data_IF_135311029850
#
_entry.id   IF_135311029850
#
_cell.length_a   1.000
_cell.length_b   1.000
_cell.length_c   1.000
_cell.angle_alpha   90.00
_cell.angle_beta   90.00
_cell.angle_gamma   90.00
#
_symmetry.space_group_name_H-M   'P 1'
#
loop_
_entity.id
_entity.type
_entity.pdbx_description
1 polymer ?
#
# COMPACT_ATOMS: atom_id res chain seq x y z
N UNK A 1 -45.18 40.00 -24.67
CA UNK A 1 -44.51 39.95 -23.60
C UNK A 1 -43.80 38.11 -23.50
N UNK A 2 -42.33 38.02 -24.70
CA UNK A 2 -41.70 37.16 -25.10
C UNK A 2 -41.01 36.94 -24.13
N UNK A 3 -40.61 35.59 -23.13
CA UNK A 3 -39.92 34.95 -22.62
C UNK A 3 -38.89 33.93 -23.25
N UNK A 4 -38.02 34.77 -23.17
CA UNK A 4 -36.54 34.36 -23.78
C UNK A 4 -36.10 32.91 -22.65
N UNK A 5 -35.86 31.76 -23.58
CA UNK A 5 -35.54 30.67 -22.38
C UNK A 5 -34.15 30.69 -22.99
N UNK A 6 -33.35 30.87 -22.09
CA UNK A 6 -31.74 30.75 -22.17
C UNK A 6 -31.51 29.40 -22.35
N UNK A 7 -30.05 28.71 -23.38
CA UNK A 7 -29.72 27.34 -23.67
C UNK A 7 -29.37 27.08 -22.62
N UNK A 8 -29.55 25.56 -21.46
CA UNK A 8 -29.29 24.70 -20.42
C UNK A 8 -27.80 24.65 -20.83
N UNK A 9 -26.93 24.83 -20.12
CA UNK A 9 -25.64 24.18 -20.45
C UNK A 9 -25.04 22.71 -20.45
N UNK A 10 -24.53 22.16 -21.43
CA UNK A 10 -24.36 20.99 -21.45
C UNK A 10 -23.67 20.16 -20.74
N UNK A 11 -23.01 20.68 -19.24
CA UNK A 11 -22.56 20.27 -18.39
C UNK A 11 -23.05 19.55 -16.94
N UNK A 12 -24.20 18.81 -16.60
CA UNK A 12 -24.73 18.53 -15.79
C UNK A 12 -24.27 18.25 -14.41
N UNK A 13 -22.88 18.29 -14.15
CA UNK A 13 -21.95 18.45 -13.07
C UNK A 13 -22.07 19.83 -12.39
N UNK A 14 -22.47 20.85 -12.20
CA UNK A 14 -21.80 22.31 -11.77
C UNK A 14 -23.17 22.94 -10.77
N UNK A 15 -23.78 22.05 -9.90
CA UNK A 15 -24.50 22.67 -8.62
C UNK A 15 -24.30 21.29 -8.04
N UNK A 16 -23.35 20.96 -7.32
CA UNK A 16 -23.55 20.29 -5.65
C UNK A 16 -22.68 21.29 -4.55
N UNK A 17 -23.57 22.05 -3.85
CA UNK A 17 -23.02 22.60 -2.53
C UNK A 17 -22.56 21.64 -1.57
N UNK A 18 -21.18 21.99 -1.06
CA UNK A 18 -20.62 22.00 0.21
C UNK A 18 -21.50 21.22 0.91
N UNK A 19 -21.47 19.95 1.71
CA UNK A 19 -21.52 19.48 3.13
C UNK A 19 -20.58 19.01 2.95
N UNK A 20 -19.02 19.14 3.89
CA UNK A 20 -18.18 18.89 4.56
C UNK A 20 -18.24 18.02 5.11
N UNK A 21 -18.91 16.12 4.89
CA UNK A 21 -18.72 15.45 5.57
C UNK A 21 -17.25 15.51 6.06
N UNK A 22 -17.11 15.56 7.55
CA UNK A 22 -15.55 15.05 7.59
C UNK A 22 -15.48 12.84 7.50
N UNK A 23 -15.11 12.75 6.57
CA UNK A 23 -14.84 11.76 5.98
C UNK A 23 -13.70 10.87 7.63
N UNK A 24 -14.31 9.89 8.03
CA UNK A 24 -13.09 9.51 8.82
C UNK A 24 -11.95 9.12 8.66
N UNK A 25 -10.85 9.60 9.09
CA UNK A 25 -9.08 9.42 9.43
C UNK A 25 -9.07 8.19 8.56
N UNK A 26 -9.90 6.81 8.59
CA UNK A 26 -9.50 5.74 8.45
C UNK A 26 -9.16 4.89 7.06
N UNK A 27 -9.66 6.19 6.30
CA UNK A 27 -9.93 5.57 4.33
C UNK A 27 -9.27 6.57 3.61
N UNK A 28 -8.30 6.93 4.09
CA UNK A 28 -6.64 7.11 3.26
C UNK A 28 -6.28 6.42 2.18
N UNK A 29 -6.82 6.90 1.11
CA UNK A 29 -6.06 6.02 0.00
C UNK A 29 -4.43 6.34 -0.26
N UNK A 30 -3.80 5.48 -0.01
CA UNK A 30 -2.21 5.74 -0.14
C UNK A 30 -2.27 5.35 -1.96
N UNK A 31 -1.56 6.34 -2.73
CA UNK A 31 -0.76 6.39 -4.24
C UNK A 31 0.17 6.54 -4.14
N UNK A 32 0.64 5.48 -4.65
CA UNK A 32 2.11 5.64 -5.56
C UNK A 32 2.57 4.37 -5.87
N UNK A 33 4.26 3.91 -5.78
CA UNK A 33 4.62 2.95 -6.56
C UNK A 33 3.92 1.38 -5.82
N UNK A 34 4.54 0.66 -6.15
CA UNK A 34 4.25 -0.88 -6.54
C UNK A 34 5.46 -1.38 -6.62
N UNK A 35 5.42 -1.75 -5.34
CA UNK A 35 6.72 -2.84 -4.95
C UNK A 35 6.39 -4.35 -4.67
N UNK A 36 6.72 -5.37 -5.85
CA UNK A 36 6.54 -6.86 -5.58
C UNK A 36 7.67 -7.27 -4.66
N UNK A 37 7.38 -8.46 -3.50
CA UNK A 37 8.24 -8.75 -2.54
C UNK A 37 8.40 -10.50 -2.87
N UNK A 38 8.88 -10.99 -3.50
CA UNK A 38 9.31 -12.48 -3.79
C UNK A 38 9.72 -13.00 -2.45
N UNK A 39 9.16 -14.05 -1.79
CA UNK A 39 9.94 -14.47 -0.57
C UNK A 39 9.71 -15.88 -1.22
N UNK A 40 11.12 -16.45 -0.33
CA UNK A 40 10.58 -18.59 0.07
C UNK A 40 9.36 -18.65 0.45
N UNK A 41 8.32 -18.41 1.12
CA UNK A 41 7.50 -18.54 1.56
C UNK A 41 6.02 -17.93 0.55
N UNK A 42 6.08 -17.25 -0.33
CA UNK A 42 5.01 -16.42 -1.13
C UNK A 42 5.23 -15.15 -1.61
N UNK A 43 4.47 -14.71 -2.58
CA UNK A 43 4.55 -13.29 -2.82
C UNK A 43 3.55 -12.91 -2.57
N UNK A 44 4.17 -11.08 -2.28
CA UNK A 44 2.91 -10.39 -1.54
C UNK A 44 3.33 -8.80 -2.10
N UNK A 45 2.57 -7.60 -2.01
CA UNK A 45 2.97 -6.49 -2.94
C UNK A 45 2.71 -5.38 -1.73
N UNK A 46 3.51 -4.38 -2.08
CA UNK A 46 3.55 -3.19 -1.05
C UNK A 46 2.95 -1.98 -1.98
N UNK A 47 2.22 -0.99 -1.55
CA UNK A 47 2.05 0.38 -2.02
C UNK A 47 2.53 1.19 -1.27
N UNK A 48 3.45 2.03 -1.66
CA UNK A 48 3.60 3.26 -1.25
C UNK A 48 3.47 4.44 -0.55
N UNK A 49 3.65 5.30 0.40
CA UNK A 49 3.38 6.86 0.53
C UNK A 49 3.60 7.98 -0.02
N UNK A 50 4.31 7.96 -1.44
CA UNK A 50 5.03 8.77 -2.04
C UNK A 50 4.35 10.21 -1.35
N UNK A 51 3.48 10.67 -1.60
CA UNK A 51 2.79 12.14 -1.30
C UNK A 51 2.79 12.69 0.08
N UNK A 52 2.74 11.54 1.15
CA UNK A 52 3.36 11.71 3.13
C UNK A 52 4.57 11.50 3.12
N UNK A 53 4.86 10.62 3.08
CA UNK A 53 6.69 10.38 3.47
C UNK A 53 7.38 10.07 1.69
N UNK A 54 7.86 11.18 1.18
CA UNK A 54 8.11 11.33 -0.87
C UNK A 54 9.62 11.02 -0.22
N UNK A 55 10.38 11.34 0.73
CA UNK A 55 11.68 10.98 0.73
C UNK A 55 12.38 9.73 1.82
N UNK A 56 11.31 9.34 2.33
CA UNK A 56 11.35 7.69 3.18
C UNK A 56 11.05 7.22 2.12
N UNK A 57 9.93 6.92 1.17
CA UNK A 57 9.61 5.93 0.13
C UNK A 57 10.91 6.27 -1.09
N UNK A 58 11.31 7.44 -1.71
CA UNK A 58 11.89 6.84 -2.63
C UNK A 58 13.63 6.73 -2.25
N UNK A 59 14.08 7.15 -0.70
CA UNK A 59 15.03 5.90 -0.08
C UNK A 59 14.77 4.59 -0.40
N UNK A 60 13.66 4.17 -0.22
CA UNK A 60 13.29 2.58 -0.16
C UNK A 60 13.43 1.96 -1.49
N UNK A 61 12.71 2.99 -2.71
CA UNK A 61 13.00 2.50 -3.75
C UNK A 61 14.38 2.54 -4.36
N UNK A 62 15.51 3.27 -3.67
CA UNK A 62 16.86 3.46 -4.04
C UNK A 62 17.02 1.68 -4.06
N UNK A 63 17.08 1.50 -3.16
CA UNK A 63 17.46 0.35 -2.38
C UNK A 63 17.21 -0.66 -3.10
N UNK A 64 15.47 -1.00 -3.76
CA UNK A 64 14.79 -2.04 -4.33
C UNK A 64 15.54 -1.76 -5.35
N UNK A 65 15.65 -0.84 -6.11
CA UNK A 65 16.16 -0.70 -7.82
C UNK A 65 17.96 -1.09 -7.97
N UNK A 66 18.54 -0.88 -7.05
CA UNK A 66 19.56 -1.17 -6.49
C UNK A 66 19.72 -2.73 -6.29
N UNK A 67 18.80 -3.47 -6.19
CA UNK A 67 18.72 -4.91 -6.10
C UNK A 67 19.25 -5.06 -4.44
N UNK A 68 19.51 -3.98 -3.39
CA UNK A 68 19.81 -4.03 -1.92
C UNK A 68 18.87 -5.08 -1.13
N UNK A 69 17.91 -5.23 -1.66
CA UNK A 69 17.48 -6.34 -0.90
C UNK A 69 17.18 -7.39 -1.51
N UNK A 70 17.94 -7.85 -2.38
CA UNK A 70 18.47 -9.13 -3.14
C UNK A 70 18.98 -10.20 -2.61
N UNK A 71 18.64 -11.28 -1.72
CA UNK A 71 19.61 -12.11 -1.13
C UNK A 71 19.22 -11.66 0.67
N UNK A 72 18.75 -10.36 0.53
CA UNK A 72 18.40 -10.68 2.27
C UNK A 72 16.86 -11.42 2.18
N UNK A 73 16.82 -10.94 3.87
CA UNK A 73 16.01 -12.18 4.81
C UNK A 73 15.41 -11.49 5.72
N UNK A 74 14.24 -12.51 6.25
CA UNK A 74 13.17 -11.64 7.48
C UNK A 74 14.52 -12.07 8.78
N UNK A 75 14.71 -11.42 9.57
CA UNK A 75 15.50 -11.44 10.52
C UNK A 75 14.95 -11.30 11.80
N UNK A 76 13.76 -11.18 12.16
CA UNK A 76 13.30 -11.02 13.31
C UNK A 76 11.68 -10.85 13.09
N UNK A 77 11.05 -11.47 14.27
CA UNK A 77 9.68 -11.04 14.90
C UNK A 77 9.70 -10.56 15.92
N UNK A 78 9.47 -9.45 16.51
CA UNK A 78 8.97 -9.17 18.12
C UNK A 78 7.72 -9.10 18.25
N UNK A 79 7.60 -10.20 19.66
CA UNK A 79 6.70 -10.94 20.09
C UNK A 79 5.56 -10.95 18.87
N UNK A 80 5.57 -11.32 17.83
CA UNK A 80 4.47 -11.31 16.69
C UNK A 80 3.72 -9.72 16.72
N UNK A 81 4.71 -8.93 16.78
CA UNK A 81 4.05 -7.43 16.45
C UNK A 81 4.64 -6.91 15.30
N UNK A 82 5.81 -7.29 14.52
CA UNK A 82 6.32 -7.05 13.75
C UNK A 82 6.95 -8.11 12.93
N UNK A 83 7.19 -7.89 12.05
CA UNK A 83 8.27 -8.44 10.70
C UNK A 83 8.98 -7.74 10.54
N UNK A 84 10.52 -8.23 10.48
CA UNK A 84 11.50 -7.31 10.35
C UNK A 84 12.78 -7.58 9.38
N UNK A 85 12.82 -6.95 8.46
CA UNK A 85 13.60 -6.99 7.36
C UNK A 85 14.61 -6.04 6.91
N UNK A 86 15.69 -6.17 5.77
CA UNK A 86 16.28 -5.24 5.36
C UNK A 86 17.66 -4.75 6.21
N UNK A 87 17.88 -5.40 6.61
CA UNK A 87 19.08 -4.97 7.41
C UNK A 87 19.97 -5.71 7.06
N UNK A 88 20.02 -6.78 6.50
CA UNK A 88 21.30 -7.76 6.41
C UNK A 88 21.36 -9.15 5.57
N UNK A 89 21.78 -9.13 4.98
CA UNK A 89 22.39 -10.22 3.69
C UNK A 89 23.16 -11.23 4.07
N UNK A 90 22.73 -12.30 3.25
CA UNK A 90 24.20 -13.73 3.53
C UNK A 90 25.49 -13.47 2.72
N UNK A 91 26.37 -13.41 3.45
CA UNK A 91 27.17 -13.49 3.00
C UNK A 91 28.18 -15.43 2.74
N UNK A 92 28.52 -15.21 1.74
CA UNK A 92 29.56 -16.91 1.26
C UNK A 92 30.48 -16.96 2.79
N UNK A 93 30.26 -18.32 3.42
CA UNK A 93 31.40 -18.29 4.78
C UNK A 93 32.72 -17.89 4.03
N UNK A 94 33.39 -17.53 5.01
CA UNK A 94 33.34 -17.87 6.55
C UNK A 94 32.90 -16.51 7.09
N UNK A 95 31.83 -15.50 6.22
CA UNK A 95 31.57 -14.26 6.67
C UNK A 95 30.11 -14.23 7.31
N UNK A 96 29.87 -15.60 7.06
CA UNK A 96 28.52 -16.00 7.20
C UNK A 96 26.84 -14.85 7.03
N UNK A 97 26.92 -13.67 7.90
CA UNK A 97 25.82 -12.39 7.52
C UNK A 97 26.78 -11.08 7.76
N UNK A 98 26.24 -10.56 6.54
CA UNK A 98 26.94 -9.02 6.51
C UNK A 98 25.89 -8.46 7.01
N UNK A 99 26.19 -7.49 7.02
CA UNK A 99 24.98 -5.44 7.15
C UNK A 99 24.90 -5.37 5.40
N UNK A 100 23.16 -5.13 4.70
CA UNK A 100 23.59 -3.75 4.04
C UNK A 100 23.97 -2.88 3.87
N UNK A 101 24.95 -2.75 2.88
CA UNK A 101 26.06 -1.16 2.93
C UNK A 101 24.92 0.08 2.65
N UNK A 102 24.88 1.02 3.45
CA UNK A 102 24.28 1.57 2.73
C UNK A 102 24.07 2.96 1.74
N UNK A 103 23.24 2.51 1.06
CA UNK A 103 23.81 3.45 -0.38
C UNK A 103 22.63 4.94 -0.28
N UNK A 104 22.02 5.25 0.92
CA UNK A 104 21.26 6.75 0.95
C UNK A 104 20.99 6.54 2.42
N UNK A 105 20.46 7.85 3.41
CA UNK A 105 19.64 8.11 4.18
C UNK A 105 19.12 9.08 4.28
N UNK A 106 18.24 9.03 4.92
CA UNK A 106 17.07 10.62 5.19
C UNK A 106 16.33 10.63 6.14
N UNK A 107 16.50 11.67 7.12
CA UNK A 107 15.89 12.11 7.87
C UNK A 107 14.29 11.66 8.47
N UNK A 108 14.02 11.02 9.44
CA UNK A 108 12.78 10.56 10.03
C UNK A 108 11.43 11.51 9.25
N UNK A 109 10.63 11.37 8.28
CA UNK A 109 9.36 12.52 8.17
C UNK A 109 8.42 12.22 9.05
N UNK A 110 7.43 13.32 9.12
CA UNK A 110 6.10 12.92 9.66
C UNK A 110 5.08 12.73 9.08
N UNK A 111 4.32 11.73 9.16
CA UNK A 111 3.16 10.99 7.98
C UNK A 111 1.62 11.39 9.27
N UNK A 112 0.95 10.99 8.31
CA UNK A 112 -0.71 10.52 8.74
C UNK A 112 -0.91 9.35 8.97
N UNK A 113 -0.10 8.32 7.92
CA UNK A 113 0.03 7.17 8.54
C UNK A 113 0.31 6.58 9.85
N UNK A 114 -0.33 5.31 10.09
CA UNK A 114 -0.25 4.92 11.76
C UNK A 114 0.01 3.40 11.60
N UNK A 115 1.30 2.81 12.42
CA UNK A 115 1.93 1.89 12.43
C UNK A 115 0.51 0.65 12.81
N UNK A 116 -0.34 0.44 12.13
CA UNK A 116 -1.40 -0.53 12.08
C UNK A 116 -1.18 -1.60 11.17
N UNK A 117 -1.88 -2.91 11.74
CA UNK A 117 -1.74 -4.05 10.83
C UNK A 117 -1.60 -3.55 9.21
N UNK A 118 -1.03 -4.88 8.90
CA UNK A 118 0.19 -4.35 7.06
C UNK A 118 0.59 -3.06 6.78
N UNK A 119 0.83 -2.32 7.89
CA UNK A 119 1.57 -0.73 7.48
C UNK A 119 2.82 -1.48 7.44
N UNK A 120 4.13 -0.64 6.74
CA UNK A 120 5.31 -1.16 6.23
C UNK A 120 5.59 0.13 6.94
N UNK A 121 6.95 0.25 7.63
CA UNK A 121 7.56 1.19 8.33
C UNK A 121 8.89 1.31 7.85
N UNK A 122 9.69 1.88 7.66
CA UNK A 122 11.31 2.03 7.87
C UNK A 122 11.32 2.36 9.32
N UNK A 123 12.42 1.57 9.48
CA UNK A 123 13.25 1.86 11.14
C UNK A 123 14.29 2.33 11.51
N UNK A 124 14.29 3.02 12.36
CA UNK A 124 15.37 4.29 12.70
C UNK A 124 16.68 3.38 13.58
N UNK A 125 17.49 2.74 13.20
CA UNK A 125 18.01 1.77 13.78
C UNK A 125 18.88 2.39 15.37
N UNK A 126 19.81 3.53 14.92
CA UNK A 126 20.29 4.23 16.01
C UNK A 126 19.56 5.50 15.65
N UNK A 127 18.83 5.48 17.42
CA UNK A 127 18.21 7.04 17.41
C UNK A 127 18.95 7.84 17.71
N UNK A 128 20.51 7.93 17.86
CA UNK A 128 21.11 8.53 18.09
C UNK A 128 22.03 9.39 17.08
N UNK A 129 21.76 8.60 15.70
CA UNK A 129 22.16 9.54 14.04
C UNK A 129 21.26 9.71 13.92
N UNK A 130 19.70 9.56 14.55
CA UNK A 130 18.07 10.33 13.86
C UNK A 130 18.53 10.24 12.00
N UNK A 131 18.37 8.96 11.48
CA UNK A 131 18.46 8.66 10.32
C UNK A 131 17.86 7.68 10.11
N UNK A 132 17.35 7.12 8.65
CA UNK A 132 16.91 6.04 7.81
C UNK A 132 17.62 5.81 7.20
N UNK A 133 17.83 4.29 6.96
CA UNK A 133 18.56 3.73 5.81
C UNK A 133 17.69 2.43 5.10
N UNK A 134 17.74 1.51 5.18
CA UNK A 134 17.64 0.07 4.84
C UNK A 134 16.81 -1.10 5.44
N UNK A 135 16.62 -0.55 7.07
CA UNK A 135 15.77 -1.31 8.04
C UNK A 135 13.84 -1.35 7.43
N UNK A 136 13.51 -2.42 7.44
CA UNK A 136 12.12 -1.94 7.34
C UNK A 136 11.36 -3.13 8.19
N UNK A 137 10.21 -2.11 8.80
CA UNK A 137 9.01 -3.48 9.68
C UNK A 137 7.71 -3.48 9.14
N UNK A 138 7.13 -4.79 8.69
CA UNK A 138 5.65 -4.97 8.81
C UNK A 138 4.65 -5.14 10.07
N UNK A 139 3.83 -4.21 10.14
CA UNK A 139 2.54 -4.23 11.68
C UNK A 139 2.18 -5.59 11.14
N UNK A 140 2.32 -6.28 12.27
CA UNK A 140 1.56 -7.98 12.25
C UNK A 140 -0.08 -7.30 13.03
N UNK A 141 0.15 -6.57 13.86
CA UNK A 141 -1.08 -6.19 14.91
C UNK A 141 -1.50 -4.64 15.36
N UNK A 142 -1.80 -3.98 15.50
CA UNK A 142 -2.05 -2.61 15.73
C UNK A 142 -0.88 -1.98 16.25
N UNK A 143 -0.06 -1.83 16.53
CA UNK A 143 1.48 -0.85 16.65
C UNK A 143 1.36 0.74 17.13
N UNK A 144 -0.29 0.93 16.83
CA UNK A 144 -0.13 2.51 17.14
C UNK A 144 0.61 2.77 18.45
N UNK A 145 1.18 2.38 18.92
CA UNK A 145 1.58 3.30 20.25
C UNK A 145 3.13 3.43 19.82
N UNK A 146 3.60 3.02 18.91
CA UNK A 146 4.73 3.45 18.10
C UNK A 146 5.01 4.13 16.99
N UNK A 147 3.74 5.25 16.90
CA UNK A 147 3.51 6.24 16.13
C UNK A 147 4.08 7.46 16.56
N UNK A 148 5.13 8.36 15.60
CA UNK A 148 5.55 9.07 15.82
C UNK A 148 6.91 9.28 15.40
N UNK A 149 7.99 10.21 14.90
CA UNK A 149 9.08 10.13 14.69
C UNK A 149 10.16 9.68 15.59
N UNK A 150 9.79 10.21 16.73
CA UNK A 150 10.84 9.89 18.34
C UNK A 150 10.34 8.48 18.59
N UNK A 151 9.85 7.66 18.12
CA UNK A 151 9.73 6.03 18.14
C UNK A 151 10.14 5.31 17.26
N UNK A 152 10.75 6.05 16.09
CA UNK A 152 11.86 5.57 14.92
C UNK A 152 11.33 4.39 14.02
N UNK A 153 9.96 4.75 14.29
CA UNK A 153 9.16 3.40 13.25
C UNK A 153 8.53 4.82 11.89
N UNK A 154 8.57 4.98 11.29
CA UNK A 154 8.46 5.71 9.91
C UNK A 154 7.33 5.15 9.14
N UNK A 155 5.82 5.14 8.73
CA UNK A 155 5.39 4.45 8.21
C UNK A 155 4.80 5.25 6.60
N UNK A 156 5.57 4.37 5.84
CA UNK A 156 5.25 4.79 4.33
C UNK A 156 4.61 4.05 3.41
N UNK A 157 4.45 3.16 3.86
CA UNK A 157 2.93 2.06 2.62
C UNK A 157 2.29 1.20 3.42
N UNK A 158 1.64 0.28 2.84
CA UNK A 158 0.93 -0.55 3.72
C UNK A 158 1.16 -1.94 1.82
N UNK A 159 0.94 -2.88 3.01
CA UNK A 159 0.72 -4.67 1.72
C UNK A 159 -0.92 -4.22 1.65
N UNK A 160 -0.58 -4.88 0.30
CA UNK A 160 -1.77 -4.88 -0.73
C UNK A 160 -2.87 -6.50 -0.45
N UNK A 161 -3.47 -6.39 -0.76
CA UNK A 161 -4.45 -7.72 -1.00
C UNK A 161 -4.12 -8.61 -0.17
N UNK A 162 -4.58 -9.92 -0.38
CA UNK A 162 -3.99 -11.08 0.32
C UNK A 162 -2.38 -11.14 1.46
N UNK A 163 -1.67 -10.08 0.60
CA UNK A 163 -0.70 -9.89 1.01
C UNK A 163 -0.30 -10.03 2.45
N UNK A 164 -0.94 -10.07 3.68
CA UNK A 164 -1.15 -10.24 4.98
C UNK A 164 -1.00 -11.71 5.50
N UNK A 165 -1.77 -12.54 4.58
CA UNK A 165 -1.71 -14.10 4.29
C UNK A 165 -0.21 -14.70 4.48
N UNK A 166 0.37 -14.31 3.61
CA UNK A 166 1.96 -14.07 3.74
C UNK A 166 2.88 -13.63 4.73
N UNK A 167 2.76 -12.61 5.08
CA UNK A 167 3.45 -11.62 5.87
C UNK A 167 3.53 -12.37 7.09
N UNK A 168 1.95 -13.00 7.89
CA UNK A 168 1.55 -13.83 8.67
C UNK A 168 1.96 -15.21 9.17
N UNK A 169 1.90 -15.81 7.75
CA UNK A 169 2.69 -17.08 7.76
C UNK A 169 3.96 -17.12 7.60
N UNK A 170 4.83 -16.44 7.34
CA UNK A 170 6.19 -16.13 8.09
C UNK A 170 6.55 -15.90 9.41
N UNK A 171 5.45 -14.73 9.94
CA UNK A 171 5.97 -14.53 11.45
C UNK A 171 5.20 -15.66 12.03
N UNK A 172 4.50 -16.45 11.90
CA UNK A 172 4.11 -17.46 12.72
C UNK A 172 4.69 -19.06 12.46
N UNK A 173 5.18 -18.86 11.31
CA UNK A 173 5.95 -20.12 11.03
C UNK A 173 7.06 -20.00 11.33
N UNK A 174 7.56 -19.55 11.83
CA UNK A 174 9.39 -18.98 12.17
C UNK A 174 9.88 -19.59 13.78
N UNK A 175 9.83 -20.90 13.90
CA UNK A 175 10.23 -21.46 15.21
C UNK A 175 11.58 -21.91 14.49
N UNK A 176 12.34 -22.11 13.72
CA UNK A 176 13.37 -22.59 13.18
C UNK A 176 14.31 -21.59 12.94
N UNK A 177 13.54 -20.01 12.90
CA UNK A 177 15.28 -19.11 13.50
C UNK A 177 15.23 -19.07 15.01
N UNK A 178 15.82 -19.87 15.31
CA UNK A 178 16.17 -20.32 16.51
C UNK A 178 16.13 -18.64 17.94
N UNK A 179 16.01 -19.08 19.10
CA UNK A 179 15.76 -17.76 19.67
C UNK A 179 17.12 -16.87 19.56
N UNK A 180 17.64 -17.22 19.30
CA UNK A 180 19.08 -16.74 18.82
C UNK A 180 19.09 -15.59 17.77
N UNK A 181 18.41 -16.25 16.58
CA UNK A 181 17.97 -15.21 15.67
C UNK A 181 17.19 -13.88 16.16
N UNK A 182 16.13 -14.43 16.62
CA UNK A 182 14.70 -13.47 17.24
C UNK A 182 14.67 -12.79 18.08
N UNK A 183 15.97 -12.44 19.07
CA UNK A 183 15.77 -11.30 20.40
C UNK A 183 16.59 -11.19 20.75
N UNK A 184 17.75 -10.72 20.74
CA UNK A 184 18.47 -9.83 21.88
C UNK A 184 18.54 -8.34 22.16
N UNK A 185 18.48 -7.81 23.28
CA UNK A 185 18.32 -6.42 23.11
C UNK A 185 19.13 -5.17 22.19
N UNK A 186 18.37 -3.60 21.58
CA UNK A 186 18.12 -3.41 20.65
C UNK A 186 19.88 -3.13 19.66
N UNK A 187 21.05 -3.74 20.48
CA UNK A 187 22.29 -3.21 20.30
C UNK A 187 23.35 -4.92 19.52
N UNK A 188 22.63 -5.75 20.01
CA UNK A 188 23.89 -6.72 20.11
C UNK A 188 23.54 -8.47 19.43
N UNK A 189 23.07 -8.09 17.77
CA UNK A 189 21.90 -9.17 16.99
C UNK A 189 23.04 -10.45 16.31
N UNK A 190 23.96 -10.04 16.37
CA UNK A 190 24.99 -11.01 16.19
C UNK A 190 26.17 -10.62 16.52
N UNK A 191 26.11 -11.79 17.35
CA UNK A 191 27.87 -12.47 17.90
C UNK A 191 28.40 -13.43 16.56
N UNK A 192 29.54 -12.95 16.17
CA UNK A 192 30.19 -13.31 15.18
C UNK A 192 30.31 -14.78 14.63
N UNK A 193 29.62 -15.82 15.98
CA UNK A 193 29.75 -16.97 15.63
C UNK A 193 28.61 -18.06 15.01
N UNK A 194 27.98 -17.38 14.03
CA UNK A 194 27.30 -18.01 13.09
C UNK A 194 27.84 -19.03 12.71
N UNK A 195 28.34 -20.06 12.99
CA UNK A 195 28.91 -21.36 12.49
C UNK A 195 28.54 -21.81 11.35
N UNK A 196 29.09 -21.22 10.33
CA UNK A 196 29.61 -21.66 8.97
C UNK A 196 29.08 -23.46 8.65
N UNK A 197 28.95 -24.34 9.77
CA UNK A 197 28.75 -25.53 9.81
C UNK A 197 27.23 -26.16 9.07
N UNK A 198 26.56 -24.57 9.15
CA UNK A 198 25.41 -25.89 8.71
C UNK A 198 24.95 -24.72 8.11
N UNK A 199 24.41 -25.00 6.70
CA UNK A 199 23.84 -23.94 5.30
C UNK A 199 22.57 -23.40 5.89
N UNK A 200 23.06 -22.20 6.09
CA UNK A 200 21.53 -21.46 6.32
C UNK A 200 20.53 -21.37 5.52
N UNK A 201 21.33 -21.73 4.25
CA UNK A 201 20.17 -21.02 2.75
C UNK A 201 19.05 -22.35 2.92
N UNK A 202 18.72 -23.00 3.65
CA UNK A 202 17.73 -23.89 3.60
C UNK A 202 17.15 -23.59 4.61
N UNK A 203 17.34 -22.86 5.51
CA UNK A 203 16.51 -22.31 7.05
C UNK A 203 15.94 -20.79 6.88
N UNK A 204 16.49 -19.82 5.86
CA UNK A 204 15.63 -18.72 5.99
C UNK A 204 15.09 -18.48 5.11
N UNK A 205 14.19 -17.00 5.18
CA UNK A 205 13.23 -16.52 4.62
C UNK A 205 14.11 -15.90 3.88
N UNK A 206 14.01 -16.43 2.62
CA UNK A 206 14.69 -15.20 1.47
C UNK A 206 13.73 -14.22 1.18
N UNK A 207 14.52 -12.93 0.33
CA UNK A 207 13.87 -11.73 -0.13
C UNK A 207 13.96 -11.59 -1.47
N UNK A 208 13.43 -10.67 -2.13
CA UNK A 208 13.66 -10.28 -3.70
C UNK A 208 12.79 -9.39 -3.97
N UNK A 209 13.10 -7.81 -3.70
CA UNK A 209 12.00 -7.16 -4.19
C UNK A 209 12.26 -6.44 -5.52
N UNK A 210 10.99 -6.05 -6.21
CA UNK A 210 11.14 -5.29 -7.77
C UNK A 210 10.01 -4.70 -8.08
N UNK A 211 10.49 -3.50 -8.35
CA UNK A 211 9.53 -2.31 -8.30
C UNK A 211 8.78 -2.83 -9.77
N UNK A 212 7.87 -2.82 -9.97
CA UNK A 212 6.35 -3.28 -10.59
C UNK A 212 6.26 -1.98 -11.94
N UNK A 213 5.55 -0.40 -10.85
CA UNK A 213 5.55 0.28 -11.50
C UNK A 213 5.24 1.57 -10.55
N UNK A 214 6.42 2.57 -11.40
CA UNK A 214 6.77 4.37 -9.98
C UNK A 214 6.13 5.29 -11.04
N UNK A 215 4.86 5.07 -11.85
CA UNK A 215 3.94 5.67 -12.11
C UNK A 215 2.83 6.18 -11.05
N UNK A 216 2.63 7.24 -10.42
CA UNK A 216 2.19 7.80 -9.61
C UNK A 216 1.18 8.33 -9.59
N UNK A 217 1.54 9.06 -11.01
CA UNK A 217 0.39 9.69 -11.61
C UNK A 217 -1.17 8.97 -12.42
N UNK A 218 -0.53 7.61 -12.31
CA UNK A 218 -1.64 6.54 -13.31
C UNK A 218 -3.66 6.33 -12.10
N UNK A 219 -4.26 6.88 -12.88
CA UNK A 219 -5.54 6.95 -12.22
C UNK A 219 -5.88 5.59 -11.86
N UNK A 220 -6.62 5.48 -10.44
CA UNK A 220 -7.22 4.83 -10.53
C UNK A 220 -8.79 3.70 -11.02
N UNK A 221 -9.09 5.18 -11.97
CA UNK A 221 -10.27 4.45 -12.86
C UNK A 221 -10.25 5.56 -14.04
N UNK A 222 -10.84 5.14 -15.22
CA UNK A 222 -11.23 5.53 -16.53
C UNK A 222 -12.55 5.57 -16.68
N UNK A 223 -12.80 7.13 -17.06
CA UNK A 223 -14.42 7.09 -17.65
C UNK A 223 -14.18 7.65 -18.73
N UNK A 224 -15.27 6.92 -19.80
CA UNK A 224 -14.96 6.83 -20.82
C UNK A 224 -16.37 7.12 -21.24
N UNK A 225 -16.82 9.04 -21.55
CA UNK A 225 -17.56 10.00 -22.24
C UNK A 225 -18.61 8.96 -23.63
N UNK A 226 -17.43 8.13 -24.33
CA UNK A 226 -18.42 7.77 -25.43
C UNK A 226 -18.93 6.30 -25.19
N UNK A 227 -19.08 5.47 -23.96
CA UNK A 227 -20.24 4.51 -23.69
C UNK A 227 -20.51 4.38 -22.40
N UNK A 228 -20.53 5.42 -22.10
CA UNK A 228 -21.05 5.89 -20.63
C UNK A 228 -20.14 5.00 -19.24
N UNK A 229 -19.12 4.29 -19.65
CA UNK A 229 -18.57 3.29 -19.01
C UNK A 229 -17.64 3.88 -17.89
N UNK A 230 -17.57 3.62 -16.41
CA UNK A 230 -16.39 3.77 -15.76
C UNK A 230 -15.43 2.39 -15.36
N UNK A 231 -14.36 2.64 -15.64
CA UNK A 231 -13.51 0.98 -15.41
C UNK A 231 -12.51 1.34 -14.28
N UNK A 232 -12.82 0.28 -13.51
CA UNK A 232 -12.35 0.67 -11.72
C UNK A 232 -11.68 -0.15 -11.59
N UNK A 233 -9.80 -0.13 -11.38
CA UNK A 233 -9.03 -1.03 -10.79
C UNK A 233 -9.31 -0.87 -9.38
N UNK A 234 -9.66 -2.11 -8.59
CA UNK A 234 -9.63 -2.30 -7.18
C UNK A 234 -9.56 -3.28 -6.36
N UNK A 235 -8.97 -2.90 -5.85
CA UNK A 235 -8.95 -4.20 -4.67
C UNK A 235 -10.18 -4.85 -3.80
N UNK A 236 -10.87 -5.95 -3.64
CA UNK A 236 -11.95 -6.18 -2.95
C UNK A 236 -11.45 -8.07 -2.81
N UNK A 237 -12.18 -8.10 -1.41
CA UNK A 237 -11.69 -9.57 -0.90
C UNK A 237 -10.22 -9.94 -1.16
N UNK A 238 -9.52 -9.02 -0.64
CA UNK A 238 -7.63 -9.20 -1.12
C UNK A 238 -7.59 -9.35 -2.40
N UNK A 239 -8.01 -9.59 -3.52
CA UNK A 239 -8.00 -9.81 -5.16
C UNK A 239 -7.79 -8.44 -5.53
N UNK A 240 -7.20 -8.19 -6.80
CA UNK A 240 -7.07 -7.72 -7.53
C UNK A 240 -7.71 -7.47 -8.98
N UNK A 241 -8.87 -6.78 -9.06
CA UNK A 241 -9.98 -6.94 -10.23
C UNK A 241 -9.77 -5.33 -11.14
N UNK A 242 -10.57 -5.66 -12.57
CA UNK A 242 -10.38 -4.71 -13.27
C UNK A 242 -12.12 -4.75 -13.37
N UNK A 243 -12.66 -3.14 -13.01
CA UNK A 243 -14.39 -3.62 -12.73
C UNK A 243 -14.95 -2.47 -13.76
N UNK A 244 -15.54 -2.82 -14.99
CA UNK A 244 -16.66 -1.89 -15.35
C UNK A 244 -17.92 -1.77 -15.02
N UNK A 245 -18.39 -0.90 -15.00
CA UNK A 245 -19.62 -0.02 -14.02
C UNK A 245 -20.24 0.74 -15.78
N UNK A 246 -21.43 0.66 -15.56
CA UNK A 246 -22.11 1.30 -16.06
C UNK A 246 -22.91 2.60 -15.15
N UNK A 247 -22.32 3.94 -15.41
CA UNK A 247 -23.05 5.22 -15.03
C UNK A 247 -24.30 5.55 -15.29
N UNK A 248 -25.25 5.82 -14.21
CA UNK A 248 -26.81 6.48 -14.32
C UNK A 248 -26.64 7.81 -13.58
N UNK A 249 -27.13 8.74 -14.50
CA UNK A 249 -26.97 9.89 -13.61
C UNK A 249 -28.82 10.17 -13.30
N UNK A 250 -29.51 10.41 -12.70
CA UNK A 250 -30.73 10.89 -11.96
C UNK A 250 -31.05 11.68 -11.90
N UNK A 251 -30.38 13.15 -12.41
CA UNK A 251 -30.62 14.54 -11.61
C UNK A 251 -29.79 14.27 -10.88
N UNK A 252 -30.00 14.58 -9.42
CA UNK A 252 -29.22 15.33 -8.21
C UNK A 252 -28.35 13.56 -8.15
N UNK A 253 -28.28 13.13 -8.42
CA UNK A 253 -28.08 11.13 -7.71
C UNK A 253 -27.40 10.83 -9.04
N UNK A 254 -26.13 10.76 -8.45
CA UNK A 254 -25.23 9.46 -9.67
C UNK A 254 -25.09 8.01 -9.14
N UNK A 255 -25.41 7.30 -9.78
CA UNK A 255 -25.33 5.80 -9.58
C UNK A 255 -24.01 5.02 -10.23
N UNK A 256 -23.46 3.91 -9.63
CA UNK A 256 -22.84 3.12 -10.98
C UNK A 256 -22.87 1.64 -10.46
N UNK A 257 -23.47 0.79 -11.60
CA UNK A 257 -23.59 -0.69 -11.36
C UNK A 257 -22.70 -1.26 -12.15
N UNK A 258 -22.05 -2.93 -11.72
CA UNK A 258 -20.89 -3.71 -12.10
C UNK A 258 -21.48 -4.67 -13.06
N UNK A 259 -20.58 -4.16 -14.26
CA UNK A 259 -20.64 -5.32 -15.16
C UNK A 259 -20.34 -6.39 -14.95
N UNK A 260 -21.32 -7.33 -13.92
CA UNK A 260 -20.26 -8.24 -13.67
C UNK A 260 -19.99 -9.75 -14.42
N UNK A 261 -20.27 -9.47 -15.90
CA UNK A 261 -20.04 -10.62 -17.03
C UNK A 261 -18.29 -10.15 -17.58
N UNK A 262 -17.89 -9.00 -17.36
CA UNK A 262 -16.89 -8.37 -17.87
C UNK A 262 -15.97 -8.06 -17.07
N UNK A 263 -15.95 -8.50 -15.54
CA UNK A 263 -15.16 -8.30 -14.26
C UNK A 263 -13.86 -9.00 -14.66
N UNK A 264 -12.52 -8.56 -14.66
CA UNK A 264 -11.59 -9.46 -14.93
C UNK A 264 -10.38 -9.53 -13.77
N UNK A 265 -10.31 -10.51 -13.21
CA UNK A 265 -9.36 -10.78 -12.37
C UNK A 265 -7.63 -10.30 -12.99
N UNK A 266 -7.06 -9.85 -11.99
CA UNK A 266 -5.47 -9.35 -12.16
C UNK A 266 -4.28 -9.61 -11.60
N UNK A 267 -3.50 -10.94 -12.24
CA UNK A 267 -2.44 -11.37 -11.26
C UNK A 267 -1.60 -10.51 -10.60
N UNK A 268 -1.70 -9.15 -10.66
CA UNK A 268 -0.81 -7.71 -10.02
C UNK A 268 -1.47 -6.62 -10.02
N UNK A 269 -1.38 -5.60 -8.74
CA UNK A 269 -1.69 -5.09 -8.37
C UNK A 269 -1.24 -3.74 -9.90
N UNK A 270 -2.43 -2.73 -9.65
CA UNK A 270 -1.23 -1.03 -10.58
C UNK A 270 -1.41 -0.15 -9.48
N UNK A 271 -0.36 0.31 -9.53
CA UNK A 271 -0.87 2.18 -8.81
C UNK A 271 -2.12 2.44 -8.69
N UNK A 272 -2.45 3.02 -7.51
CA UNK A 272 -3.62 3.91 -6.80
C UNK A 272 -4.87 2.88 -7.42
N UNK A 273 -4.89 1.54 -6.87
CA UNK A 273 -6.29 0.88 -6.69
C UNK A 273 -7.31 1.33 -5.98
N UNK A 274 -8.72 1.25 -6.56
CA UNK A 274 -9.67 1.65 -5.54
C UNK A 274 -9.53 0.69 -4.44
N UNK A 275 -10.39 0.77 -3.40
CA UNK A 275 -10.41 0.29 -2.42
C UNK A 275 -12.38 -0.17 -1.63
N UNK A 276 -11.96 -1.34 -1.64
CA UNK A 276 -13.64 -2.05 -1.13
C UNK A 276 -13.61 -2.31 0.31
N UNK A 277 -14.21 -1.30 0.50
CA UNK A 277 -14.25 -2.01 2.22
C UNK A 277 -15.76 -2.70 2.33
N UNK A 278 -15.82 -3.67 2.35
CA UNK A 278 -17.02 -5.05 2.36
C UNK A 278 -18.20 -4.48 4.22
N UNK A 279 -17.01 -4.29 4.91
CA UNK A 279 -17.71 -3.84 6.67
C UNK A 279 -18.48 -2.75 6.63
N UNK A 280 -18.17 -1.79 5.57
CA UNK A 280 -18.48 -0.28 5.69
C UNK A 280 -19.44 -0.12 4.60
N UNK A 281 -19.16 -0.88 3.50
CA UNK A 281 -19.64 -1.38 1.84
C UNK A 281 -19.46 0.01 1.05
N UNK A 282 -17.98 0.29 1.39
CA UNK A 282 -17.91 1.85 0.26
C UNK A 282 -16.71 1.33 -0.52
N UNK A 283 -16.69 2.15 -1.51
CA UNK A 283 -15.98 2.01 -2.31
C UNK A 283 -15.47 3.08 -2.75
N UNK A 284 -13.69 3.62 -2.19
CA UNK A 284 -13.21 4.38 -2.42
C UNK A 284 -12.33 4.91 -3.74
N UNK A 285 -12.18 5.77 -4.23
CA UNK A 285 -11.69 5.79 -5.47
C UNK A 285 -10.84 6.99 -5.66
N UNK A 286 -8.95 6.41 -5.88
CA UNK A 286 -8.41 7.97 -5.36
C UNK A 286 -8.80 8.78 -6.47
N UNK A 287 -8.23 8.69 -7.64
CA UNK A 287 -8.21 9.48 -9.29
C UNK A 287 -8.76 8.99 -10.25
N UNK A 288 -9.85 9.62 -10.77
CA UNK A 288 -10.41 9.09 -11.93
C UNK A 288 -9.96 10.47 -13.26
N UNK A 289 -9.85 9.53 -14.62
CA UNK A 289 -9.41 10.00 -15.53
C UNK A 289 -10.65 9.83 -16.90
N UNK A 290 -11.21 11.21 -17.19
CA UNK A 290 -12.51 10.99 -18.14
C UNK A 290 -11.51 11.20 -19.44
N UNK A 291 -11.47 10.66 -20.69
CA UNK A 291 -11.06 10.48 -21.99
C UNK A 291 -9.83 10.85 -21.75
N UNK A 292 -9.23 9.91 -20.80
CA UNK A 292 -7.06 10.33 -20.72
C UNK A 292 -7.14 11.59 -19.61
N UNK A 293 -8.03 12.33 -19.38
CA UNK A 293 -7.12 13.56 -18.22
C UNK A 293 -8.11 13.12 -16.99
N UNK A 294 -6.66 13.63 -15.81
CA UNK A 294 -7.83 13.16 -14.52
C UNK A 294 -7.91 14.53 -14.41
N UNK A 295 -9.68 14.43 -13.93
CA UNK A 295 -10.67 15.24 -13.48
C UNK A 295 -11.02 15.36 -12.07
N UNK A 296 -11.35 13.92 -11.49
CA UNK A 296 -11.65 13.96 -10.02
C UNK A 296 -11.01 13.38 -9.28
N UNK A 297 -10.73 13.83 -7.87
CA UNK A 297 -10.16 12.85 -7.04
C UNK A 297 -11.16 12.84 -5.60
N UNK A 298 -10.70 11.87 -5.49
CA UNK A 298 -11.45 11.29 -4.04
C UNK A 298 -12.70 11.06 -3.87
N UNK A 299 -13.30 10.11 -4.71
CA UNK A 299 -14.73 9.43 -4.99
C UNK A 299 -15.02 8.75 -3.98
N UNK A 300 -15.77 8.71 -3.63
CA UNK A 300 -16.44 7.71 -2.28
C UNK A 300 -17.73 7.27 -2.60
N UNK A 301 -18.26 6.09 -3.03
CA UNK A 301 -19.76 5.55 -2.90
C UNK A 301 -19.72 4.56 -2.21
N UNK A 302 -21.23 4.55 -1.69
CA UNK A 302 -22.20 3.71 -1.10
C UNK A 302 -22.70 2.65 -1.58
N UNK A 303 -22.41 1.39 -0.90
CA UNK A 303 -23.74 0.84 -1.73
C UNK A 303 -25.22 0.66 -1.38
N UNK A 304 -25.82 0.68 -2.25
CA UNK A 304 -27.43 1.31 -2.22
C UNK A 304 -28.05 0.00 -1.07
N UNK A 305 -28.70 0.69 -0.12
CA UNK A 305 -29.36 -0.68 0.89
C UNK A 305 -30.40 -1.17 0.29
N UNK A 306 -30.93 -1.02 -1.10
CA UNK A 306 -32.36 -1.91 -1.61
C UNK A 306 -31.61 -2.46 -2.21
N UNK A 307 -30.32 -2.20 -3.36
CA UNK A 307 -29.95 -2.64 -4.35
C UNK A 307 -28.82 -3.07 -4.99
N UNK A 308 -28.52 -4.54 -3.70
CA UNK A 308 -27.06 -4.28 -3.50
C UNK A 308 -26.03 -4.39 -5.04
N UNK A 309 -26.63 -4.33 -6.17
CA UNK A 309 -25.58 -3.87 -7.17
C UNK A 309 -24.93 -2.22 -7.24
N UNK A 310 -26.03 -1.85 -6.80
CA UNK A 310 -26.05 -0.37 -7.25
C UNK A 310 -25.30 0.15 -6.14
N UNK A 311 -24.36 1.34 -6.65
CA UNK A 311 -23.38 1.91 -5.95
C UNK A 311 -23.65 3.28 -5.88
N UNK A 312 -23.44 4.38 -5.16
CA UNK A 312 -24.30 6.04 -5.14
C UNK A 312 -23.23 6.53 -4.49
N UNK A 313 -22.77 7.63 -5.40
CA UNK A 313 -21.73 8.34 -5.11
C UNK A 313 -22.25 9.27 -4.01
N UNK A 314 -21.06 9.34 -3.22
CA UNK A 314 -21.86 10.08 -1.84
C UNK A 314 -21.05 11.65 -1.78
N UNK A 315 -19.50 12.13 -2.32
CA UNK A 315 -18.63 12.99 -2.45
C UNK A 315 -17.64 12.08 -3.40
N UNK A 316 -17.10 13.72 -3.46
CA UNK A 316 -16.03 13.95 -4.60
C UNK A 316 -15.22 15.19 -5.32
N UNK A 317 -14.02 15.13 -5.27
CA UNK A 317 -13.16 16.24 -5.42
C UNK A 317 -13.02 16.82 -7.24
N UNK A 318 -13.51 17.99 -7.17
CA UNK A 318 -12.64 18.44 -8.82
C UNK A 318 -11.40 19.13 -9.12
N UNK A 319 -10.69 18.16 -9.53
CA UNK A 319 -9.31 19.07 -9.90
C UNK A 319 -9.07 20.52 -10.99
#
# INVERSE_FOLDING_TARGET
>A
MCLRFHPISRYPLLTLLLVLAQIPASARLIAGPIVEVETSMGVFFLELDELSTPETSENFIKYVAAGRYDNTFVYGTTNASFLRGGGYTFNTCPSGVGRIEPISSVPPESTMLSNRRGVISMMMRNKATDVITSDWTISITDNRSYDGADNGYIPFGRVLGYGMEVVETIAFRNPALGPEILGGPEDDFFDETINCATPMQDNHISIKMTLLNDDPTAPAAFYSTRDNTLTVNVIAEGKFFKVPFDIENQGEEISMTPRLDKIVEMEKPVPNMAMFDDGEQILSIGTVAVDGVVLYEDLIFSRHKSSPKRFLLESYKKI
#
